data_IF_667237676300
#
_entry.id   IF_667237676300
#
_cell.length_a   1.000
_cell.length_b   1.000
_cell.length_c   1.000
_cell.angle_alpha   90.00
_cell.angle_beta   90.00
_cell.angle_gamma   90.00
#
_symmetry.space_group_name_H-M   'P 1'
#
loop_
_entity.id
_entity.type
_entity.pdbx_description
1 polymer ?
#
# COMPACT_ATOMS: atom_id res chain seq x y z
N UNK A 1 -13.29 6.70 5.73
CA UNK A 1 -12.12 6.66 5.48
C UNK A 1 -11.90 5.73 4.38
N UNK A 2 -11.06 6.63 3.77
CA UNK A 2 -10.64 6.23 2.08
C UNK A 2 -10.19 4.55 2.38
N UNK A 3 -11.16 3.48 1.02
CA UNK A 3 -10.63 1.93 0.86
C UNK A 3 -10.04 1.92 -0.34
N UNK A 4 -8.83 1.65 0.50
CA UNK A 4 -7.76 1.05 -0.81
C UNK A 4 -7.55 -0.27 -1.01
N UNK A 5 -7.55 -0.60 -2.73
CA UNK A 5 -7.59 -2.30 -3.14
C UNK A 5 -6.25 -2.10 -3.49
N UNK A 6 -5.88 -3.40 -3.27
CA UNK A 6 -4.08 -3.32 -4.12
C UNK A 6 -4.18 -4.84 -5.00
N UNK A 7 -3.70 -4.13 -6.24
CA UNK A 7 -3.96 -5.50 -7.35
C UNK A 7 -2.24 -5.48 -8.10
N UNK A 8 -2.66 -7.48 -8.92
CA UNK A 8 -0.86 -7.89 -9.00
C UNK A 8 -0.34 -7.48 -8.53
N UNK A 9 1.00 -7.74 -8.79
CA UNK A 9 2.73 -8.16 -8.01
C UNK A 9 2.49 -6.81 -7.37
N UNK A 10 1.98 -5.75 -7.47
CA UNK A 10 1.66 -4.30 -5.99
C UNK A 10 1.78 -5.14 -5.16
N UNK A 11 0.73 -6.25 -4.94
CA UNK A 11 0.01 -6.71 -3.59
C UNK A 11 1.60 -7.10 -3.11
N UNK A 12 2.38 -7.69 -3.97
CA UNK A 12 3.22 -8.88 -3.34
C UNK A 12 4.42 -7.79 -2.43
N UNK A 13 4.61 -6.68 -3.41
CA UNK A 13 5.49 -5.46 -3.17
C UNK A 13 5.01 -5.26 -2.08
N UNK A 14 3.79 -4.52 -1.82
CA UNK A 14 3.23 -3.89 -0.72
C UNK A 14 3.06 -4.89 0.73
N UNK A 15 2.54 -6.08 0.80
CA UNK A 15 2.24 -6.84 1.61
C UNK A 15 0.68 -6.62 2.05
N UNK A 16 -0.09 -5.67 0.91
CA UNK A 16 -0.96 -6.17 1.60
C UNK A 16 -2.06 -5.92 0.96
N UNK A 17 -3.40 -6.73 0.10
CA UNK A 17 -3.76 -6.27 -0.97
C UNK A 17 -5.15 -5.12 -0.64
N UNK A 18 -5.31 -5.05 1.04
CA UNK A 18 -6.40 -4.15 1.16
C UNK A 18 -6.51 -3.28 2.18
N UNK A 19 -6.39 -1.82 2.60
CA UNK A 19 -6.16 -1.18 3.73
C UNK A 19 -7.33 -0.32 3.53
N UNK A 20 -7.47 0.55 4.53
CA UNK A 20 -8.18 1.75 4.77
C UNK A 20 -7.41 2.53 6.12
N UNK A 21 -7.45 3.68 5.08
CA UNK A 21 -7.26 5.20 4.91
C UNK A 21 -7.68 6.11 5.89
N UNK A 22 -6.93 7.21 6.46
CA UNK A 22 -7.43 8.76 6.41
C UNK A 22 -6.41 9.76 5.44
N UNK A 23 -7.55 10.16 4.75
CA UNK A 23 -6.11 11.10 4.07
C UNK A 23 -7.38 11.96 3.22
N UNK A 24 -7.08 12.94 2.70
CA UNK A 24 -7.59 14.17 2.21
C UNK A 24 -6.73 14.09 0.94
N UNK A 25 -6.07 13.54 0.46
CA UNK A 25 -5.08 13.81 -1.03
C UNK A 25 -4.79 12.44 -1.24
N UNK A 26 -4.71 12.39 -2.63
CA UNK A 26 -4.07 10.86 -2.91
C UNK A 26 -2.52 10.65 -2.95
N UNK A 27 -1.99 11.80 -2.53
CA UNK A 27 -0.49 11.56 -2.19
C UNK A 27 -0.44 11.14 -0.41
N UNK A 28 -1.55 11.91 0.03
CA UNK A 28 -2.10 11.53 1.46
C UNK A 28 -2.24 9.80 1.47
N UNK A 29 -3.21 9.41 0.79
CA UNK A 29 -2.94 8.05 0.63
C UNK A 29 -1.86 7.40 0.84
N UNK A 30 -1.27 7.34 -0.24
CA UNK A 30 0.53 6.75 -0.33
C UNK A 30 1.08 6.94 1.26
N UNK A 31 0.97 8.07 1.87
CA UNK A 31 1.89 8.87 2.66
C UNK A 31 1.35 7.65 3.77
N UNK A 32 0.07 7.79 4.07
CA UNK A 32 -0.36 6.87 4.78
C UNK A 32 -0.12 5.33 4.60
N UNK A 33 -0.31 4.57 3.74
CA UNK A 33 0.17 3.04 3.55
C UNK A 33 1.33 3.02 4.00
N UNK A 34 2.57 3.89 2.84
CA UNK A 34 4.18 3.64 3.97
C UNK A 34 4.27 4.00 5.07
N UNK A 35 3.02 4.57 6.20
CA UNK A 35 3.26 4.57 7.38
C UNK A 35 2.97 2.70 7.84
N UNK A 36 2.13 2.45 6.93
CA UNK A 36 1.40 1.15 7.37
C UNK A 36 2.53 0.06 7.30
N UNK A 37 2.81 0.27 6.19
CA UNK A 37 3.83 -0.69 5.45
C UNK A 37 5.08 -1.03 6.50
N UNK A 38 5.83 0.25 6.72
CA UNK A 38 7.14 0.26 7.90
C UNK A 38 6.74 -0.20 9.07
N UNK A 39 5.79 -0.15 9.61
CA UNK A 39 4.79 -0.69 11.26
C UNK A 39 4.37 -1.67 10.87
N UNK A 40 4.54 -2.53 9.57
CA UNK A 40 3.68 -3.96 9.67
C UNK A 40 5.01 -4.93 9.69
N UNK A 41 6.05 -4.12 8.73
CA UNK A 41 7.27 -4.57 8.34
C UNK A 41 8.12 -5.03 9.57
N UNK A 42 8.36 -3.79 10.71
CA UNK A 42 9.15 -3.79 11.94
C UNK A 42 8.07 -4.87 13.01
N UNK A 43 7.18 -5.01 12.59
CA UNK A 43 6.28 -6.28 13.80
C UNK A 43 6.29 -7.11 13.32
N UNK A 44 6.45 -7.40 11.87
CA UNK A 44 6.64 -8.97 11.53
C UNK A 44 7.88 -9.57 11.98
N UNK A 45 8.89 -8.53 11.76
CA UNK A 45 10.06 -9.44 11.77
C UNK A 45 10.79 -9.46 13.76
N UNK A 46 10.31 -8.20 14.36
CA UNK A 46 10.01 -8.62 15.85
C UNK A 46 9.53 -9.89 16.31
N UNK A 47 8.41 -9.94 15.30
CA UNK A 47 7.44 -11.50 16.28
C UNK A 47 8.03 -12.60 15.40
N UNK A 48 8.85 -12.43 14.26
CA UNK A 48 9.86 -13.57 13.95
C UNK A 48 10.86 -14.21 14.43
N UNK A 49 11.01 -12.89 15.25
CA UNK A 49 12.30 -13.14 16.10
C UNK A 49 12.31 -13.72 17.53
N UNK A 50 10.99 -13.45 18.29
CA UNK A 50 10.25 -14.31 18.97
C UNK A 50 9.64 -15.06 19.65
N UNK A 51 8.66 -15.53 18.57
CA UNK A 51 7.92 -16.70 18.37
C UNK A 51 7.76 -17.72 17.31
N UNK A 52 8.91 -17.38 16.48
CA UNK A 52 8.86 -18.09 14.97
C UNK A 52 7.81 -17.35 14.27
N UNK A 53 7.46 -18.36 13.84
CA UNK A 53 5.73 -18.00 13.29
C UNK A 53 4.69 -17.94 13.54
N UNK A 54 3.86 -17.06 13.65
CA UNK A 54 2.23 -16.75 13.81
C UNK A 54 1.27 -16.85 12.63
N UNK A 55 0.43 -18.33 12.65
CA UNK A 55 -0.32 -18.67 11.25
C UNK A 55 -0.96 -17.29 11.56
N UNK A 56 -1.40 -16.76 12.47
CA UNK A 56 -2.46 -15.82 12.54
C UNK A 56 -2.35 -14.29 11.91
N UNK A 57 -0.71 -14.33 11.73
CA UNK A 57 -0.39 -13.15 11.00
C UNK A 57 -0.61 -12.76 9.24
N UNK A 58 -1.17 -11.81 9.26
CA UNK A 58 -2.22 -11.73 7.80
C UNK A 58 -0.90 -10.86 6.94
N UNK A 59 0.09 -9.53 7.33
CA UNK A 59 0.96 -9.19 7.16
C UNK A 59 1.82 -10.07 5.78
N UNK A 60 2.30 -9.86 4.82
CA UNK A 60 2.86 -10.52 4.48
C UNK A 60 4.41 -9.64 3.41
N UNK A 61 5.41 -9.64 4.41
CA UNK A 61 6.41 -9.25 3.88
C UNK A 61 7.11 -8.36 2.15
N UNK A 62 7.35 -7.55 1.57
CA UNK A 62 7.45 -7.23 0.04
C UNK A 62 8.92 -8.50 -0.25
N UNK A 63 8.16 -8.45 -1.62
CA UNK A 63 9.07 -9.58 -2.76
C UNK A 63 9.90 -8.82 -2.90
N UNK A 64 9.69 -7.86 -3.32
CA UNK A 64 10.50 -6.81 -4.00
C UNK A 64 11.43 -5.90 -3.23
N UNK A 65 12.78 -6.19 -3.01
CA UNK A 65 13.65 -5.51 -2.13
C UNK A 65 14.16 -3.69 -2.80
N UNK A 66 13.95 -3.40 -3.75
CA UNK A 66 13.68 -2.06 -4.99
C UNK A 66 12.66 -1.51 -4.26
N UNK A 67 11.82 -1.76 -3.71
CA UNK A 67 10.20 -0.74 -2.26
C UNK A 67 10.11 -1.83 -1.04
N UNK A 68 11.27 -1.89 -0.70
CA UNK A 68 11.55 -1.90 0.91
C UNK A 68 10.61 -0.81 1.60
N UNK A 69 10.41 -1.77 2.88
CA UNK A 69 9.33 -0.72 3.71
C UNK A 69 10.12 0.49 4.48
N UNK A 70 11.26 0.90 4.27
CA UNK A 70 12.28 1.76 4.87
C UNK A 70 12.11 2.88 3.86
N UNK A 71 11.36 2.35 2.52
CA UNK A 71 11.42 3.37 1.21
C UNK A 71 9.59 3.99 1.20
N UNK A 72 9.61 5.31 0.84
CA UNK A 72 8.32 5.68 1.38
C UNK A 72 7.42 5.14 -0.33
N UNK A 73 5.89 4.78 -0.57
CA UNK A 73 5.61 4.33 -1.65
C UNK A 73 4.85 5.70 -2.17
N UNK A 74 5.47 5.90 -3.41
CA UNK A 74 5.26 6.94 -4.55
C UNK A 74 4.04 6.55 -5.18
N UNK A 75 3.79 7.91 -5.33
CA UNK A 75 2.37 7.90 -6.27
C UNK A 75 2.78 7.36 -7.75
N UNK A 76 3.99 7.45 -8.63
CA UNK A 76 4.59 6.58 -9.61
C UNK A 76 4.76 5.44 -9.70
N UNK A 77 4.85 4.90 -8.42
CA UNK A 77 4.81 3.59 -8.35
C UNK A 77 3.62 2.57 -8.56
N UNK A 78 2.92 2.86 -8.82
CA UNK A 78 1.35 2.61 -9.03
C UNK A 78 0.34 3.15 -9.97
N UNK A 79 -0.41 2.55 -10.96
CA UNK A 79 -1.83 3.20 -11.44
C UNK A 79 -2.60 3.24 -10.47
N UNK A 80 -3.22 4.56 -10.64
CA UNK A 80 -4.26 4.62 -9.69
C UNK A 80 -5.48 5.47 -10.18
N UNK A 81 -6.40 4.05 -9.66
CA UNK A 81 -8.36 4.53 -9.88
C UNK A 81 -8.66 5.11 -8.05
N UNK A 82 -9.39 6.71 -8.86
CA UNK A 82 -10.31 6.52 -7.57
C UNK A 82 -11.55 6.37 -8.32
N UNK A 83 -12.84 6.12 -7.66
CA UNK A 83 -13.64 5.55 -7.79
C UNK A 83 -14.37 5.43 -9.36
N UNK A 84 -13.39 4.08 -9.48
CA UNK A 84 -13.34 3.84 -10.93
C UNK A 84 -12.69 4.86 -12.00
N UNK A 85 -12.41 6.02 -11.87
CA UNK A 85 -11.42 6.67 -12.81
C UNK A 85 -9.83 7.21 -12.76
N UNK A 86 -9.38 6.84 -13.93
CA UNK A 86 -7.92 6.57 -13.47
C UNK A 86 -7.31 8.15 -13.13
N UNK A 87 -6.66 7.85 -12.28
CA UNK A 87 -6.33 9.51 -11.69
C UNK A 87 -4.85 10.02 -12.25
N UNK A 88 -4.80 10.99 -12.44
CA UNK A 88 -3.32 11.34 -13.01
C UNK A 88 -2.49 12.07 -12.22
N UNK A 89 -3.29 12.80 -11.05
CA UNK A 89 -2.45 13.83 -10.29
C UNK A 89 -2.72 13.20 -9.15
N UNK A 90 -1.49 13.43 -8.13
CA UNK A 90 -0.58 13.18 -6.92
C UNK A 90 -2.04 13.99 -5.96
N UNK A 91 -1.72 15.06 -6.73
CA UNK A 91 -3.02 16.07 -5.34
C UNK A 91 -4.34 16.54 -5.40
N UNK A 92 -4.96 15.40 -6.47
CA UNK A 92 -5.87 15.11 -6.26
C UNK A 92 -7.20 15.18 -4.50
N UNK A 93 -7.81 15.95 -4.65
CA UNK A 93 -8.36 16.14 -3.35
C UNK A 93 -9.41 14.45 -2.89
N UNK A 94 -9.60 14.39 -1.98
CA UNK A 94 -10.33 13.09 -1.30
C UNK A 94 -11.38 13.73 -0.43
N UNK A 95 -12.72 12.89 -0.43
CA UNK A 95 -13.60 13.86 0.58
C UNK A 95 -13.35 12.40 1.61
N UNK A 96 -13.12 11.44 1.47
CA UNK A 96 -12.55 10.78 2.56
C UNK A 96 -13.69 9.48 2.48
N UNK A 97 -14.26 9.15 1.05
CA UNK A 97 -15.23 7.92 1.30
C UNK A 97 -14.90 6.89 -0.16
N UNK A 98 -14.29 7.12 -0.91
CA UNK A 98 -13.90 7.10 -2.48
C UNK A 98 -12.71 5.96 -1.82
N UNK A 99 -13.04 5.10 -2.91
CA UNK A 99 -12.61 3.51 -3.44
C UNK A 99 -11.27 3.89 -4.40
N UNK A 100 -10.20 3.62 -3.50
CA UNK A 100 -8.71 3.79 -4.62
C UNK A 100 -7.89 2.13 -4.93
N UNK A 101 -8.21 2.04 -6.00
CA UNK A 101 -7.40 0.65 -6.76
C UNK A 101 -5.91 1.39 -7.42
N UNK A 102 -4.77 0.67 -6.66
CA UNK A 102 -3.83 0.52 -6.96
C UNK A 102 -3.33 -0.63 -7.65
N UNK A 103 -2.47 -0.18 -8.92
CA UNK A 103 -2.17 -1.31 -9.79
C UNK A 103 -0.63 -0.99 -10.19
N UNK A 104 0.20 -2.34 -10.19
CA UNK A 104 1.13 -2.04 -10.95
C UNK A 104 1.39 -1.80 -11.91
N UNK A 105 2.35 -0.58 -12.04
CA UNK A 105 2.45 0.54 -13.93
C UNK A 105 3.34 -1.01 -14.60
N UNK A 106 4.34 -1.96 -14.21
CA UNK A 106 5.07 -2.28 -14.95
C UNK A 106 4.29 -3.74 -15.74
N UNK A 107 3.24 -4.05 -15.31
CA UNK A 107 2.00 -4.75 -15.54
C UNK A 107 2.29 -5.81 -17.01
N UNK A 108 2.71 -4.41 -17.92
CA UNK A 108 2.70 -4.66 -19.42
C UNK A 108 3.84 -4.25 -20.16
N UNK A 109 5.12 -4.26 -19.52
CA UNK A 109 6.48 -3.16 -19.82
C UNK A 109 7.44 -4.10 -18.80
#
# INVERSE_FOLDING_TARGET
MVKVKVFGVLRSTIGLSYVEVNASTVQGVFEEISKIMKKNYVEYHLRKEREKEDPKLKYKPPRNEALMPHEDLQFKDAIVYVSGERCMKKRMKLQGDEEIWLLSPAAGG
#
